data_IF_126795860939
#
_entry.id   IF_126795860939
#
_cell.length_a   1.000
_cell.length_b   1.000
_cell.length_c   1.000
_cell.angle_alpha   90.00
_cell.angle_beta   90.00
_cell.angle_gamma   90.00
#
_symmetry.space_group_name_H-M   'P 1'
#
loop_
_entity.id
_entity.type
_entity.pdbx_description
1 polymer ?
#
# COMPACT_ATOMS: atom_id res chain seq x y z
N UNK A 1 20.62 24.62 -48.66
CA UNK A 1 20.36 25.30 -47.49
C UNK A 1 19.63 24.91 -46.45
N UNK A 2 18.70 24.25 -46.85
CA UNK A 2 17.41 24.09 -45.54
C UNK A 2 17.19 22.54 -44.75
N UNK A 3 18.54 21.89 -45.43
CA UNK A 3 18.80 20.56 -44.92
C UNK A 3 20.24 21.07 -44.16
N UNK A 4 20.80 21.63 -44.55
CA UNK A 4 22.38 22.00 -43.54
C UNK A 4 21.73 22.33 -42.14
N UNK A 5 20.69 22.82 -42.08
CA UNK A 5 20.87 24.12 -41.17
C UNK A 5 19.92 23.30 -40.24
N UNK A 6 19.09 21.94 -41.22
CA UNK A 6 18.35 21.16 -40.04
C UNK A 6 18.78 20.04 -39.29
N UNK A 7 20.14 19.92 -40.30
CA UNK A 7 20.97 18.75 -39.19
C UNK A 7 21.67 19.65 -38.21
N UNK A 8 22.35 21.31 -38.39
CA UNK A 8 22.61 21.61 -37.79
C UNK A 8 21.89 21.77 -36.19
N UNK A 9 20.42 22.13 -36.51
CA UNK A 9 19.67 22.63 -35.55
C UNK A 9 19.26 20.97 -34.47
N UNK A 10 19.81 19.91 -35.48
CA UNK A 10 19.59 18.55 -34.24
C UNK A 10 20.72 18.35 -33.93
N UNK A 11 22.00 18.77 -34.39
CA UNK A 11 23.37 18.36 -33.60
C UNK A 11 23.00 19.05 -32.55
N UNK A 12 22.51 20.84 -32.38
CA UNK A 12 23.29 21.79 -31.60
C UNK A 12 21.70 21.04 -30.28
N UNK A 13 20.78 20.85 -31.15
CA UNK A 13 19.82 20.30 -29.90
C UNK A 13 20.33 18.96 -28.98
N UNK A 14 21.17 18.26 -30.00
CA UNK A 14 21.24 16.49 -29.18
C UNK A 14 22.79 16.93 -28.39
N UNK A 15 23.72 17.83 -28.82
CA UNK A 15 24.59 18.15 -27.95
C UNK A 15 24.20 19.42 -26.27
N UNK A 16 23.39 20.28 -26.70
CA UNK A 16 22.59 20.78 -25.59
C UNK A 16 22.17 19.73 -24.52
N UNK A 17 21.39 18.92 -24.96
CA UNK A 17 20.69 17.96 -24.35
C UNK A 17 22.04 17.03 -23.66
N UNK A 18 22.84 16.83 -24.58
CA UNK A 18 23.79 15.61 -23.98
C UNK A 18 24.97 16.84 -22.89
N UNK A 19 25.07 18.11 -22.96
CA UNK A 19 25.80 19.13 -21.97
C UNK A 19 24.82 18.89 -21.04
N UNK A 20 23.51 19.30 -20.52
CA UNK A 20 22.66 19.59 -19.64
C UNK A 20 22.35 17.97 -19.22
N UNK A 21 22.49 16.86 -19.72
CA UNK A 21 22.68 15.38 -19.11
C UNK A 21 23.92 14.89 -18.14
N UNK A 22 24.53 15.25 -18.44
CA UNK A 22 26.68 15.08 -18.27
C UNK A 22 27.37 15.98 -17.63
N UNK A 23 27.08 17.60 -17.95
CA UNK A 23 27.92 18.44 -16.89
C UNK A 23 27.14 19.08 -16.10
N UNK A 24 28.13 18.91 -15.06
CA UNK A 24 27.63 19.81 -13.63
C UNK A 24 27.60 21.11 -13.71
N UNK A 25 27.16 21.85 -12.52
CA UNK A 25 27.54 23.41 -12.84
C UNK A 25 28.54 23.85 -12.93
N UNK A 26 29.35 23.12 -12.31
CA UNK A 26 31.09 23.25 -12.35
C UNK A 26 31.48 23.15 -13.53
N UNK A 27 31.11 22.06 -14.43
CA UNK A 27 31.53 21.56 -15.41
C UNK A 27 30.76 22.63 -16.82
N UNK A 28 29.78 23.23 -16.70
CA UNK A 28 29.52 24.25 -17.42
C UNK A 28 29.86 25.37 -17.11
N UNK A 29 30.34 25.37 -15.73
CA UNK A 29 30.83 27.35 -15.85
C UNK A 29 32.83 26.95 -16.20
N UNK A 30 33.68 25.90 -16.09
CA UNK A 30 34.36 25.66 -16.94
C UNK A 30 34.44 25.49 -18.40
N UNK A 31 33.25 25.08 -18.54
CA UNK A 31 33.06 25.23 -19.97
C UNK A 31 32.75 27.00 -20.85
N UNK A 32 32.21 27.83 -19.99
CA UNK A 32 32.10 28.86 -20.22
C UNK A 32 33.18 30.11 -20.44
N UNK A 33 34.40 29.96 -19.07
CA UNK A 33 35.61 29.57 -19.30
C UNK A 33 36.34 29.65 -20.31
N UNK A 34 36.04 28.32 -20.76
CA UNK A 34 36.57 28.07 -21.96
C UNK A 34 36.96 29.01 -23.68
N UNK A 35 35.26 28.95 -23.25
CA UNK A 35 34.67 30.05 -24.51
C UNK A 35 34.95 30.89 -24.54
N UNK A 36 34.92 31.66 -22.95
CA UNK A 36 35.31 33.28 -23.02
C UNK A 36 37.25 33.12 -23.55
N UNK A 37 37.75 32.86 -22.96
CA UNK A 37 38.99 32.39 -23.49
C UNK A 37 39.64 32.05 -24.96
N UNK A 38 38.50 31.23 -25.84
CA UNK A 38 38.31 32.17 -27.12
C UNK A 38 38.73 33.13 -27.68
N UNK A 39 38.19 34.17 -27.29
CA UNK A 39 38.26 35.52 -27.66
C UNK A 39 40.09 36.66 -27.33
N UNK A 40 40.57 35.78 -26.43
CA UNK A 40 42.08 35.64 -26.55
C UNK A 40 42.80 35.36 -27.00
N UNK A 41 42.47 34.13 -28.32
CA UNK A 41 43.12 33.29 -29.18
C UNK A 41 43.28 34.09 -31.05
N UNK A 42 43.04 35.29 -30.91
CA UNK A 42 43.35 36.27 -31.62
C UNK A 42 44.60 37.03 -31.34
N UNK A 43 45.28 36.91 -30.51
CA UNK A 43 46.15 37.50 -29.86
C UNK A 43 47.35 36.46 -29.61
N UNK A 44 48.37 36.08 -30.40
CA UNK A 44 49.66 35.46 -29.82
C UNK A 44 50.09 35.34 -28.80
N UNK A 45 50.37 36.39 -28.29
CA UNK A 45 50.92 36.39 -26.92
C UNK A 45 49.95 36.51 -25.71
N UNK A 46 48.66 36.43 -25.51
CA UNK A 46 47.64 36.41 -24.64
C UNK A 46 48.04 35.23 -23.69
N UNK A 47 48.06 35.51 -21.96
CA UNK A 47 47.68 34.38 -21.29
C UNK A 47 46.38 33.67 -21.08
N UNK A 48 45.61 33.61 -22.17
CA UNK A 48 44.26 33.56 -22.17
C UNK A 48 44.47 31.88 -22.77
N UNK A 49 45.63 31.72 -24.03
CA UNK A 49 45.64 30.50 -24.51
C UNK A 49 46.56 29.20 -23.87
N UNK A 50 47.12 29.29 -22.48
CA UNK A 50 47.38 28.57 -22.00
C UNK A 50 45.79 27.96 -21.19
N UNK A 51 45.69 28.72 -20.54
CA UNK A 51 44.00 28.68 -19.71
C UNK A 51 43.27 27.84 -20.66
N UNK A 52 43.07 28.34 -21.95
CA UNK A 52 42.02 27.59 -22.90
C UNK A 52 42.04 26.07 -22.62
N UNK A 53 43.52 26.07 -23.21
CA UNK A 53 44.26 24.07 -22.88
C UNK A 53 44.09 23.61 -22.16
N UNK A 54 44.34 24.37 -20.65
CA UNK A 54 44.10 23.60 -19.52
C UNK A 54 42.67 23.22 -18.87
N UNK A 55 41.71 24.26 -19.22
CA UNK A 55 40.52 23.61 -18.83
C UNK A 55 40.08 22.91 -20.25
N UNK A 56 40.55 22.90 -21.40
CA UNK A 56 40.00 22.02 -22.56
C UNK A 56 40.70 20.64 -21.63
N UNK A 57 41.75 20.19 -21.51
CA UNK A 57 42.69 19.29 -20.79
C UNK A 57 42.07 18.81 -19.45
N UNK A 58 41.49 19.62 -18.92
CA UNK A 58 41.01 19.03 -17.59
C UNK A 58 39.42 18.46 -17.75
N UNK A 59 38.96 18.89 -18.69
CA UNK A 59 37.46 18.53 -18.87
C UNK A 59 37.58 17.33 -19.72
N UNK A 60 38.90 17.05 -20.29
CA UNK A 60 38.95 15.74 -21.41
C UNK A 60 39.50 14.08 -20.52
N UNK A 61 40.21 15.10 -19.93
CA UNK A 61 40.69 14.23 -18.73
C UNK A 61 39.77 13.58 -17.66
N UNK A 62 38.85 14.59 -17.05
CA UNK A 62 37.78 14.40 -16.43
C UNK A 62 36.74 12.78 -16.78
N UNK A 63 36.75 13.79 -18.33
CA UNK A 63 35.78 12.72 -18.95
C UNK A 63 35.84 11.48 -19.38
N UNK A 64 37.74 11.35 -19.87
CA UNK A 64 38.18 9.99 -20.10
C UNK A 64 38.53 8.88 -18.73
N UNK A 65 38.59 9.65 -17.62
CA UNK A 65 38.56 9.30 -16.79
C UNK A 65 37.19 8.56 -16.08
N UNK A 66 36.30 9.12 -15.61
CA UNK A 66 35.11 8.90 -15.56
C UNK A 66 34.56 8.07 -16.36
N UNK A 67 35.16 7.96 -17.82
CA UNK A 67 34.37 6.78 -18.75
C UNK A 67 34.64 5.67 -18.58
N UNK A 68 36.22 5.56 -17.83
CA UNK A 68 36.73 4.01 -17.51
C UNK A 68 35.98 3.36 -16.32
N UNK A 69 36.28 4.78 -15.00
CA UNK A 69 35.78 4.22 -13.78
C UNK A 69 33.54 4.51 -13.85
N UNK A 70 33.39 4.12 -14.63
CA UNK A 70 32.01 4.32 -14.78
C UNK A 70 30.97 3.06 -13.77
N UNK A 71 30.23 3.63 -13.01
CA UNK A 71 29.79 2.27 -13.08
C UNK A 71 28.58 1.51 -13.56
N UNK A 72 28.78 -0.09 -13.29
CA UNK A 72 28.32 -1.03 -13.87
C UNK A 72 27.69 -2.04 -12.54
N UNK A 73 26.44 -1.53 -11.91
CA UNK A 73 26.23 -1.62 -10.79
C UNK A 73 24.83 -3.17 -11.70
N UNK A 74 25.05 -4.12 -10.71
CA UNK A 74 23.68 -4.65 -10.66
C UNK A 74 22.86 -4.75 -9.14
N UNK A 75 21.63 -4.40 -9.18
CA UNK A 75 20.96 -4.64 -7.68
C UNK A 75 20.13 -5.44 -8.02
N UNK A 76 20.14 -5.74 -6.66
CA UNK A 76 19.05 -7.16 -6.30
C UNK A 76 18.42 -6.59 -4.77
N UNK A 77 16.93 -6.68 -4.73
CA UNK A 77 16.34 -6.52 -3.80
C UNK A 77 16.11 -7.10 -2.45
N UNK A 78 16.45 -6.97 -1.05
CA UNK A 78 16.01 -7.86 0.09
C UNK A 78 15.63 -6.72 0.83
N UNK A 79 14.04 -6.93 0.38
CA UNK A 79 12.69 -6.01 1.19
C UNK A 79 11.42 -6.51 1.54
N UNK A 80 10.74 -6.38 2.13
CA UNK A 80 9.08 -6.95 2.23
C UNK A 80 8.53 -6.82 1.13
N UNK A 81 7.28 -7.85 0.40
CA UNK A 81 6.50 -7.50 -0.15
C UNK A 81 5.29 -6.67 -0.19
N UNK A 82 5.61 -5.78 1.41
CA UNK A 82 4.24 -5.79 1.76
C UNK A 82 4.68 -3.94 2.20
N UNK A 83 3.73 -3.26 2.26
CA UNK A 83 4.02 -1.69 3.17
C UNK A 83 2.63 -1.10 3.44
N UNK A 84 2.70 -0.81 5.07
CA UNK A 84 1.04 0.04 4.94
C UNK A 84 1.48 1.47 4.41
N UNK A 85 0.08 2.45 3.69
CA UNK A 85 -0.02 3.74 3.26
C UNK A 85 0.71 4.52 4.71
N UNK A 86 1.42 5.38 4.21
CA UNK A 86 1.48 6.39 5.01
C UNK A 86 2.46 6.08 6.26
N UNK A 87 3.16 4.76 5.84
CA UNK A 87 3.96 4.18 7.25
C UNK A 87 5.54 4.29 6.24
N UNK A 88 6.41 4.75 7.40
CA UNK A 88 7.81 4.83 6.75
C UNK A 88 8.43 3.64 6.60
N UNK A 89 8.84 3.12 5.72
CA UNK A 89 9.29 1.72 5.15
C UNK A 89 11.09 2.19 4.36
N UNK A 90 11.55 0.96 5.38
CA UNK A 90 13.03 0.74 5.17
C UNK A 90 13.34 -0.09 4.14
N UNK A 91 14.16 -0.03 3.12
CA UNK A 91 14.33 -0.79 2.08
C UNK A 91 15.78 -0.84 1.63
N UNK A 92 16.57 -1.96 1.96
CA UNK A 92 17.89 -2.50 1.40
C UNK A 92 17.81 -3.15 0.21
N UNK A 93 18.85 -2.33 -0.66
CA UNK A 93 19.48 -2.63 -1.42
C UNK A 93 20.85 -3.42 -2.01
N UNK A 94 21.18 -4.37 -2.09
CA UNK A 94 22.41 -4.88 -2.38
C UNK A 94 22.97 -4.79 -3.79
N UNK A 95 24.10 -4.01 -4.09
CA UNK A 95 24.75 -3.71 -4.96
C UNK A 95 25.92 -4.80 -5.34
N UNK A 96 25.81 -4.99 -6.62
CA UNK A 96 27.17 -5.82 -6.90
C UNK A 96 28.34 -4.93 -8.26
N UNK A 97 29.29 -4.48 -8.09
CA UNK A 97 30.28 -4.16 -9.02
C UNK A 97 30.82 -4.91 -10.32
N UNK A 98 30.07 -4.70 -11.04
CA UNK A 98 30.09 -6.06 -12.40
C UNK A 98 31.37 -5.03 -12.90
N UNK A 99 31.64 -4.09 -13.38
CA UNK A 99 32.89 -3.28 -13.81
C UNK A 99 34.23 -3.93 -13.25
N UNK A 100 35.68 -3.98 -14.24
CA UNK A 100 36.87 -4.15 -13.93
C UNK A 100 37.58 -3.42 -13.04
N UNK A 101 37.42 -2.18 -13.04
CA UNK A 101 37.45 -1.11 -11.99
C UNK A 101 36.66 -0.82 -10.86
N UNK A 102 36.92 -0.14 -9.84
CA UNK A 102 36.08 0.48 -8.77
C UNK A 102 35.39 1.42 -9.23
N UNK A 103 34.25 1.61 -8.38
CA UNK A 103 33.03 2.96 -8.72
C UNK A 103 33.63 3.59 -7.65
N UNK A 104 33.61 4.96 -7.72
CA UNK A 104 33.97 6.11 -7.29
C UNK A 104 32.55 7.19 -6.86
N UNK A 105 32.67 7.57 -5.67
CA UNK A 105 31.28 8.86 -5.22
C UNK A 105 30.09 8.38 -5.94
N UNK A 106 29.62 7.44 -5.45
CA UNK A 106 28.42 7.04 -6.21
C UNK A 106 27.05 7.61 -4.98
N UNK A 107 26.32 8.24 -5.82
CA UNK A 107 25.08 8.78 -5.41
C UNK A 107 24.04 7.76 -5.73
N UNK A 108 23.04 7.77 -5.09
CA UNK A 108 21.80 6.85 -5.40
C UNK A 108 20.42 7.79 -4.97
N UNK A 109 19.51 7.95 -6.10
CA UNK A 109 18.63 8.78 -5.93
C UNK A 109 17.35 7.41 -6.62
N UNK A 110 16.04 7.52 -5.53
CA UNK A 110 14.80 6.69 -5.85
C UNK A 110 14.20 7.35 -7.09
N UNK A 111 13.56 7.00 -8.32
CA UNK A 111 13.46 7.49 -9.33
C UNK A 111 11.70 7.01 -9.39
N UNK A 112 10.82 6.77 -8.21
CA UNK A 112 9.41 6.80 -7.95
C UNK A 112 8.36 7.92 -8.30
N UNK A 113 7.36 7.83 -8.65
CA UNK A 113 6.01 8.69 -8.85
C UNK A 113 5.98 9.69 -7.85
N UNK A 114 6.12 10.43 -8.03
CA UNK A 114 6.16 11.86 -6.52
C UNK A 114 4.74 11.58 -5.86
N UNK A 115 3.61 11.11 -6.88
CA UNK A 115 2.55 10.77 -6.58
C UNK A 115 2.15 9.70 -5.61
N UNK A 116 2.81 8.92 -5.55
CA UNK A 116 3.17 7.29 -5.21
C UNK A 116 3.94 7.45 -3.61
N UNK A 117 4.71 8.23 -3.67
CA UNK A 117 6.30 8.19 -2.94
C UNK A 117 6.75 9.38 -2.58
N UNK A 118 6.93 9.54 -1.18
CA UNK A 118 7.63 10.43 -0.67
C UNK A 118 8.76 10.15 0.32
N UNK A 119 10.11 10.40 -0.89
CA UNK A 119 11.92 10.06 -0.34
C UNK A 119 11.79 10.79 1.41
N UNK A 120 11.69 9.80 2.16
CA UNK A 120 11.63 10.15 3.67
C UNK A 120 13.24 10.36 4.12
N UNK A 121 14.38 10.46 4.05
CA UNK A 121 15.75 10.61 4.10
C UNK A 121 16.64 11.36 3.41
N UNK A 122 18.05 11.28 4.11
CA UNK A 122 19.58 11.28 3.33
C UNK A 122 19.24 10.87 1.88
N UNK A 123 20.02 11.16 0.75
CA UNK A 123 20.46 10.33 -0.48
C UNK A 123 21.62 9.36 0.30
N UNK A 124 21.26 7.91 0.25
CA UNK A 124 22.69 7.36 0.02
C UNK A 124 23.54 7.38 -1.11
N UNK A 125 25.13 7.31 -0.13
CA UNK A 125 25.97 7.43 -1.06
C UNK A 125 27.03 6.37 -0.86
N UNK A 126 27.95 5.97 -1.58
CA UNK A 126 29.03 4.99 -1.49
C UNK A 126 30.05 5.57 -2.03
N UNK A 127 31.24 5.82 -0.98
CA UNK A 127 32.49 6.35 -1.33
C UNK A 127 33.15 5.70 -2.78
N UNK A 128 33.33 4.35 -2.15
CA UNK A 128 34.15 3.53 -3.08
C UNK A 128 33.73 2.20 -2.94
N UNK A 129 33.39 1.42 -3.95
CA UNK A 129 33.01 -0.09 -4.12
C UNK A 129 34.52 -0.80 -5.20
N UNK A 130 34.90 -1.36 -5.12
CA UNK A 130 36.34 -1.99 -5.66
C UNK A 130 34.98 -2.93 -6.87
N UNK A 131 35.93 -3.55 -7.67
CA UNK A 131 35.62 -4.55 -8.65
C UNK A 131 34.93 -5.88 -7.98
N UNK A 132 33.99 -6.36 -8.40
CA UNK A 132 32.96 -7.48 -7.88
C UNK A 132 32.78 -7.26 -6.25
N UNK A 133 33.31 -6.42 -5.93
CA UNK A 133 32.89 -5.84 -4.12
C UNK A 133 31.11 -5.65 -4.06
N UNK A 134 30.52 -6.08 -3.28
CA UNK A 134 29.09 -6.07 -2.93
C UNK A 134 28.96 -4.68 -1.69
N UNK A 135 28.24 -3.55 -2.18
CA UNK A 135 27.89 -2.98 -1.23
C UNK A 135 26.21 -3.06 -0.85
N UNK A 136 25.91 -2.39 -0.05
CA UNK A 136 24.47 -2.37 0.69
C UNK A 136 24.10 -0.48 1.19
N UNK A 137 23.06 -0.83 -0.10
CA UNK A 137 22.42 1.07 0.25
C UNK A 137 21.00 1.08 0.87
N UNK A 138 20.50 1.74 1.94
CA UNK A 138 19.30 1.98 2.50
C UNK A 138 18.33 3.26 1.76
N UNK A 139 17.17 3.00 1.70
CA UNK A 139 16.48 3.92 1.21
C UNK A 139 14.99 4.21 2.08
N UNK A 140 15.08 5.12 2.69
CA UNK A 140 13.71 5.26 3.34
C UNK A 140 12.90 6.05 2.33
N UNK A 141 11.46 5.62 1.99
CA UNK A 141 10.33 5.89 1.25
C UNK A 141 8.94 5.94 2.43
N UNK A 142 8.02 6.76 1.62
CA UNK A 142 6.58 6.68 2.71
C UNK A 142 5.65 6.56 1.26
N UNK A 143 4.97 5.27 1.35
CA UNK A 143 4.18 5.20 0.60
C UNK A 143 2.71 6.07 0.52
N UNK A 144 2.36 7.14 -0.26
CA UNK A 144 1.15 8.16 0.19
C UNK A 144 0.00 6.94 -0.24
N UNK A 145 -0.08 6.47 -1.47
CA UNK A 145 -1.20 5.81 -1.88
C UNK A 145 -1.63 4.34 -1.75
N UNK A 146 -2.30 3.51 -1.35
CA UNK A 146 -2.39 1.74 -1.77
C UNK A 146 -2.65 1.29 -2.81
N UNK A 147 -1.97 0.44 -3.45
CA UNK A 147 -1.59 -0.47 -4.47
C UNK A 147 -0.75 -1.04 -4.99
N UNK A 148 -0.72 -1.77 -5.68
CA UNK A 148 0.36 -2.72 -6.01
C UNK A 148 1.05 -1.75 -7.45
N UNK A 149 2.77 -1.49 -6.23
CA UNK A 149 3.35 -0.81 -7.76
C UNK A 149 4.79 -1.60 -8.19
N UNK A 150 4.91 -1.86 -8.97
CA UNK A 150 6.65 -2.55 -9.59
C UNK A 150 7.53 -1.55 -8.87
N UNK A 151 8.64 -2.13 -8.14
CA UNK A 151 9.84 -1.35 -7.97
C UNK A 151 10.24 -0.52 -8.48
N UNK A 152 10.44 1.09 -8.43
CA UNK A 152 10.74 2.18 -8.93
C UNK A 152 12.09 2.06 -9.52
N UNK A 153 12.57 2.83 -10.01
CA UNK A 153 13.84 2.55 -10.90
C UNK A 153 15.17 3.37 -9.76
N UNK A 154 16.25 2.72 -9.62
CA UNK A 154 17.55 3.37 -8.60
C UNK A 154 18.34 4.10 -9.73
N UNK A 155 18.22 5.51 -9.67
CA UNK A 155 19.20 6.38 -10.48
C UNK A 155 20.21 6.22 -9.68
N UNK A 156 21.63 5.40 -9.85
CA UNK A 156 23.03 5.93 -9.43
C UNK A 156 23.54 6.63 -10.18
N UNK A 157 24.23 7.74 -9.98
CA UNK A 157 25.50 8.66 -10.48
C UNK A 157 26.58 8.94 -9.85
N UNK A 158 27.94 9.70 -10.94
CA UNK A 158 28.77 9.90 -9.80
C UNK A 158 29.48 10.89 -10.80
N UNK A 159 30.07 11.54 -10.17
CA UNK A 159 31.03 12.96 -10.54
C UNK A 159 31.98 12.87 -10.09
N UNK A 160 32.94 11.62 -10.30
CA UNK A 160 34.20 11.24 -10.03
C UNK A 160 34.55 11.74 -10.83
N UNK A 161 36.27 12.40 -11.42
CA UNK A 161 36.58 12.60 -10.74
C UNK A 161 36.97 14.37 -9.86
N UNK A 162 36.65 15.36 -11.14
CA UNK A 162 36.91 16.72 -10.62
C UNK A 162 35.09 16.84 -10.35
N UNK A 163 34.43 16.68 -10.29
CA UNK A 163 33.11 17.05 -10.27
C UNK A 163 32.33 17.92 -11.14
N UNK A 164 33.41 17.60 -12.57
CA UNK A 164 32.64 18.70 -13.38
C UNK A 164 31.60 17.75 -14.71
N UNK A 165 31.66 16.49 -14.84
CA UNK A 165 31.02 15.14 -15.74
C UNK A 165 30.48 14.43 -14.52
N UNK A 166 29.47 14.49 -14.97
CA UNK A 166 28.46 13.09 -14.02
C UNK A 166 28.21 12.05 -15.01
N UNK A 167 28.44 11.07 -14.63
CA UNK A 167 27.79 9.86 -15.55
C UNK A 167 26.39 8.84 -14.53
N UNK A 168 25.92 8.34 -15.32
CA UNK A 168 24.73 7.66 -14.40
C UNK A 168 24.16 6.42 -14.95
N UNK A 169 23.32 5.38 -14.13
CA UNK A 169 23.27 3.98 -14.66
C UNK A 169 21.57 4.19 -13.51
N UNK A 170 20.82 3.50 -14.74
CA UNK A 170 19.40 3.45 -14.28
C UNK A 170 19.26 2.06 -13.87
N UNK A 171 18.92 1.24 -12.79
CA UNK A 171 19.10 0.39 -12.05
C UNK A 171 18.00 -0.26 -11.74
N UNK A 172 17.43 -1.26 -12.64
CA UNK A 172 15.82 -1.48 -13.04
C UNK A 172 16.03 -3.00 -11.67
N UNK A 173 14.77 -2.31 -10.83
CA UNK A 173 14.85 -3.74 -9.98
C UNK A 173 13.10 -4.10 -10.12
N UNK A 174 13.93 -5.42 -10.19
CA UNK A 174 12.73 -6.79 -10.14
C UNK A 174 11.82 -6.35 -8.99
N UNK A 175 10.48 -6.93 -9.15
CA UNK A 175 9.63 -6.67 -7.79
C UNK A 175 8.55 -6.21 -7.95
N UNK A 176 7.42 -6.11 -6.72
CA UNK A 176 6.30 -5.42 -7.16
C UNK A 176 6.02 -4.62 -5.18
N UNK A 177 5.93 -4.14 -5.00
CA UNK A 177 5.42 -3.30 -3.30
C UNK A 177 4.10 -3.84 -3.20
N UNK A 178 3.57 -4.29 -2.04
CA UNK A 178 2.06 -4.29 -2.61
C UNK A 178 1.56 -3.11 -0.79
N UNK A 179 1.35 -2.26 -1.34
CA UNK A 179 0.32 -1.25 -0.09
C UNK A 179 -0.69 -1.13 0.15
N UNK A 180 -0.53 -1.63 1.61
CA UNK A 180 -1.81 -2.08 1.81
C UNK A 180 -2.36 -0.79 2.63
N UNK A 181 -4.20 -0.44 2.75
CA UNK A 181 -4.36 0.20 3.08
C UNK A 181 -4.02 0.39 4.86
N UNK A 182 -4.16 2.11 4.96
CA UNK A 182 -4.34 2.10 6.43
C UNK A 182 -5.30 2.36 7.04
N UNK A 183 -5.83 1.18 8.32
CA UNK A 183 -6.96 1.60 8.92
C UNK A 183 -6.62 1.73 10.75
N UNK A 184 -7.47 2.53 11.15
CA UNK A 184 -7.55 2.42 12.61
C UNK A 184 -8.17 1.12 13.57
N UNK A 185 -8.09 0.70 14.67
CA UNK A 185 -8.94 -0.32 15.16
C UNK A 185 -10.38 0.49 15.50
N UNK A 186 -11.49 -0.15 15.18
CA UNK A 186 -12.70 0.14 15.32
C UNK A 186 -13.06 1.04 16.56
N UNK A 187 -12.46 0.73 18.05
CA UNK A 187 -12.44 0.70 19.01
C UNK A 187 -11.76 2.54 18.83
N UNK A 188 -11.04 2.76 18.49
CA UNK A 188 -10.72 4.04 18.25
C UNK A 188 -11.25 5.07 17.47
N UNK A 189 -12.42 5.08 16.64
CA UNK A 189 -13.22 5.82 15.86
C UNK A 189 -14.32 5.91 16.29
N UNK A 190 -14.64 7.50 16.37
CA UNK A 190 -15.70 8.45 16.55
C UNK A 190 -17.01 7.27 16.14
N UNK A 191 -17.08 6.00 15.92
CA UNK A 191 -18.35 5.82 15.03
C UNK A 191 -19.67 6.08 16.06
N UNK A 192 -19.46 5.61 17.10
CA UNK A 192 -20.25 5.53 18.00
C UNK A 192 -21.42 6.50 18.68
N UNK A 193 -20.68 7.84 17.75
CA UNK A 193 -21.14 9.41 18.28
C UNK A 193 -22.65 9.58 17.06
N UNK A 194 -22.39 8.60 15.70
CA UNK A 194 -23.24 8.62 14.54
C UNK A 194 -24.38 8.12 14.60
N UNK A 195 -24.09 6.45 15.29
CA UNK A 195 -25.09 5.32 15.10
C UNK A 195 -24.63 4.40 16.08
N UNK A 196 -25.01 5.10 17.23
CA UNK A 196 -24.97 4.46 18.83
C UNK A 196 -25.87 2.98 19.10
N UNK A 197 -27.29 3.13 18.35
CA UNK A 197 -28.06 2.07 18.27
C UNK A 197 -27.95 0.86 17.77
N UNK A 198 -26.90 0.97 16.26
CA UNK A 198 -26.75 0.13 15.74
C UNK A 198 -25.21 -0.38 15.57
N UNK A 199 -24.11 0.15 15.83
CA UNK A 199 -22.91 -0.47 16.28
C UNK A 199 -22.84 -0.61 17.74
N UNK A 200 -23.53 -0.20 18.77
CA UNK A 200 -23.44 0.00 19.79
C UNK A 200 -24.03 -1.38 20.32
N UNK A 201 -25.29 -1.97 19.61
CA UNK A 201 -26.01 -3.50 19.73
C UNK A 201 -25.06 -4.57 19.50
N UNK A 202 -24.52 -4.20 18.08
CA UNK A 202 -23.50 -5.02 17.70
C UNK A 202 -21.89 -5.41 18.19
N UNK A 203 -21.23 -4.51 18.73
CA UNK A 203 -20.16 -4.59 19.04
C UNK A 203 -19.97 -4.22 20.89
N UNK A 204 -21.20 -3.87 21.52
CA UNK A 204 -21.18 -4.10 22.73
C UNK A 204 -21.27 -5.37 23.24
N UNK A 205 -20.31 -6.12 23.08
CA UNK A 205 -20.01 -7.83 23.45
C UNK A 205 -18.66 -7.53 24.33
N UNK A 206 -19.13 -7.26 25.37
CA UNK A 206 -18.00 -7.88 26.62
C UNK A 206 -17.74 -9.05 26.24
N UNK A 207 -16.30 -9.51 26.31
CA UNK A 207 -15.62 -10.86 25.93
C UNK A 207 -16.46 -11.84 27.22
N UNK A 208 -17.67 -11.98 27.01
CA UNK A 208 -18.45 -12.91 27.78
C UNK A 208 -17.11 -14.52 28.02
N UNK A 209 -16.44 -14.14 28.99
CA UNK A 209 -15.83 -15.32 29.38
C UNK A 209 -16.32 -16.68 29.32
N UNK A 210 -15.80 -17.25 28.43
CA UNK A 210 -17.28 -18.60 27.80
C UNK A 210 -17.47 -19.43 29.15
N UNK A 211 -18.57 -19.19 29.60
CA UNK A 211 -19.42 -20.22 30.08
C UNK A 211 -20.94 -20.60 29.27
N UNK A 212 -21.30 -20.80 27.70
CA UNK A 212 -22.73 -20.97 27.41
C UNK A 212 -24.00 -21.34 28.58
N UNK A 213 -24.55 -20.78 28.88
CA UNK A 213 -25.09 -20.92 29.97
C UNK A 213 -26.80 -21.87 29.74
N UNK A 214 -26.64 -22.58 28.12
CA UNK A 214 -27.92 -23.40 27.79
C UNK A 214 -27.25 -24.65 27.59
N UNK A 215 -28.19 -25.61 29.08
CA UNK A 215 -27.74 -27.30 29.11
C UNK A 215 -28.49 -27.62 27.83
N UNK A 216 -28.03 -28.10 26.93
CA UNK A 216 -28.10 -29.05 26.14
C UNK A 216 -28.48 -30.40 26.43
N UNK A 217 -28.12 -31.05 27.55
CA UNK A 217 -28.06 -32.53 28.14
C UNK A 217 -26.79 -32.75 28.60
N UNK A 218 -27.25 -34.05 28.94
CA UNK A 218 -26.31 -35.23 29.36
C UNK A 218 -25.50 -36.19 28.83
N UNK A 219 -24.22 -36.31 28.58
CA UNK A 219 -23.39 -37.74 27.73
C UNK A 219 -22.74 -38.47 28.98
N UNK A 220 -22.37 -39.47 28.06
CA UNK A 220 -21.45 -40.40 28.95
C UNK A 220 -20.30 -39.38 28.90
N UNK A 221 -19.50 -40.03 30.41
CA UNK A 221 -18.29 -39.65 30.81
C UNK A 221 -17.20 -40.16 29.53
N UNK A 222 -16.67 -39.63 29.35
CA UNK A 222 -14.84 -39.92 28.34
C UNK A 222 -14.14 -38.78 29.28
N UNK A 223 -13.06 -40.52 29.56
CA UNK A 223 -11.92 -39.79 30.03
C UNK A 223 -11.16 -38.13 29.86
N UNK A 224 -10.28 -37.77 30.52
CA UNK A 224 -9.86 -36.40 30.29
C UNK A 224 -11.14 -34.85 30.41
N UNK A 225 -12.60 -35.46 31.50
CA UNK A 225 -13.03 -34.65 31.36
C UNK A 225 -13.24 -33.71 32.66
N UNK A 226 -13.53 -32.51 32.66
CA UNK A 226 -12.87 -32.20 34.38
C UNK A 226 -14.11 -32.13 35.29
N UNK A 227 -13.68 -32.26 36.43
CA UNK A 227 -14.99 -33.03 37.39
C UNK A 227 -15.99 -31.89 37.42
N UNK A 228 -16.06 -30.04 37.13
CA UNK A 228 -17.46 -29.25 37.18
C UNK A 228 -17.95 -29.28 36.62
N UNK A 229 -17.79 -30.29 34.87
CA UNK A 229 -19.00 -30.42 34.03
C UNK A 229 -19.48 -31.87 34.62
N UNK A 230 -19.80 -32.24 35.82
CA UNK A 230 -20.05 -33.90 35.63
C UNK A 230 -21.70 -33.28 36.46
N UNK A 231 -22.44 -34.68 35.66
CA UNK A 231 -23.95 -34.52 35.83
C UNK A 231 -24.08 -35.41 37.02
N UNK A 232 -24.12 -34.99 38.34
CA UNK A 232 -24.18 -35.56 39.31
C UNK A 232 -25.70 -36.23 39.61
N UNK A 233 -27.06 -35.38 39.08
CA UNK A 233 -28.53 -35.84 38.81
C UNK A 233 -28.46 -36.80 38.01
N UNK A 234 -28.30 -37.18 36.36
CA UNK A 234 -27.97 -37.91 35.55
C UNK A 234 -27.44 -38.62 35.86
N UNK A 235 -25.88 -39.02 36.40
CA UNK A 235 -25.23 -40.55 37.14
C UNK A 235 -26.28 -40.42 38.40
N UNK A 236 -26.61 -40.25 38.72
CA UNK A 236 -27.64 -41.07 40.24
C UNK A 236 -28.85 -41.61 39.34
N UNK A 237 -29.43 -40.87 38.41
CA UNK A 237 -30.62 -41.78 37.90
C UNK A 237 -30.49 -42.80 36.96
N UNK A 238 -28.95 -42.75 36.56
CA UNK A 238 -28.27 -43.69 35.30
C UNK A 238 -27.26 -44.81 35.75
N UNK A 239 -27.25 -44.44 37.02
CA UNK A 239 -25.81 -45.61 37.36
C UNK A 239 -24.71 -45.68 36.36
N UNK A 240 -24.65 -44.37 35.55
CA UNK A 240 -23.06 -44.33 34.55
C UNK A 240 -22.95 -42.59 34.71
N UNK A 241 -21.78 -42.64 34.61
CA UNK A 241 -21.04 -41.49 34.83
C UNK A 241 -21.55 -40.60 33.68
N UNK A 242 -22.09 -39.46 33.83
CA UNK A 242 -22.50 -38.70 33.11
C UNK A 242 -21.92 -37.04 33.38
N UNK A 243 -21.91 -36.56 32.01
CA UNK A 243 -21.14 -35.21 31.85
C UNK A 243 -22.61 -34.28 31.10
N UNK A 244 -22.49 -32.89 31.67
CA UNK A 244 -23.52 -31.74 31.71
C UNK A 244 -22.80 -31.31 30.11
N UNK A 245 -23.79 -31.44 28.89
CA UNK A 245 -23.44 -31.37 27.89
C UNK A 245 -24.21 -29.70 27.68
N UNK A 246 -23.22 -28.39 27.37
CA UNK A 246 -24.02 -27.39 27.00
C UNK A 246 -23.84 -27.20 25.31
N UNK A 247 -24.53 -26.08 24.89
CA UNK A 247 -24.44 -25.84 23.65
C UNK A 247 -22.89 -24.76 23.41
N UNK A 248 -22.37 -25.02 22.49
CA UNK A 248 -21.23 -24.48 22.40
C UNK A 248 -21.39 -23.34 21.40
N UNK A 249 -22.29 -22.43 22.90
CA UNK A 249 -22.53 -20.54 21.73
C UNK A 249 -21.76 -20.26 20.40
N UNK A 250 -22.43 -20.71 20.29
CA UNK A 250 -21.49 -20.58 18.62
C UNK A 250 -21.57 -19.38 18.34
N UNK A 251 -20.13 -18.19 18.35
CA UNK A 251 -19.46 -17.24 18.03
C UNK A 251 -20.40 -17.10 16.98
N UNK A 252 -21.15 -15.99 16.61
CA UNK A 252 -22.06 -15.42 15.63
C UNK A 252 -21.05 -15.22 14.46
N UNK A 253 -21.40 -16.25 13.38
CA UNK A 253 -20.78 -15.70 11.81
C UNK A 253 -20.87 -14.10 11.01
N UNK A 254 -20.01 -14.17 10.61
CA UNK A 254 -20.24 -12.50 9.81
C UNK A 254 -20.04 -12.60 8.25
N UNK A 255 -20.75 -11.63 7.33
CA UNK A 255 -19.89 -11.56 6.82
C UNK A 255 -20.14 -9.94 6.13
N UNK A 256 -18.78 -9.19 5.42
CA UNK A 256 -18.57 -7.94 4.63
C UNK A 256 -19.26 -7.83 3.41
N UNK A 257 -19.80 -6.81 3.27
CA UNK A 257 -19.79 -6.56 1.95
C UNK A 257 -19.93 -4.98 1.32
N UNK A 258 -18.95 -5.01 0.52
CA UNK A 258 -18.26 -3.56 0.02
C UNK A 258 -18.40 -3.13 -1.09
N UNK A 259 -19.62 -2.23 -0.96
CA UNK A 259 -20.39 -1.83 -2.81
C UNK A 259 -18.69 -0.96 -3.18
N UNK A 260 -17.92 -0.81 -4.24
CA UNK A 260 -17.14 -0.23 -5.13
C UNK A 260 -17.69 0.88 -5.43
N UNK A 261 -19.15 1.24 -5.61
CA UNK A 261 -20.48 1.91 -6.80
C UNK A 261 -19.41 3.52 -6.19
N UNK A 262 -18.89 4.18 -7.09
CA UNK A 262 -18.94 5.33 -7.13
C UNK A 262 -19.86 6.32 -8.02
N UNK A 263 -20.27 7.18 -8.32
CA UNK A 263 -20.91 8.12 -9.47
C UNK A 263 -19.55 9.08 -10.24
N UNK A 264 -18.18 9.17 -9.30
CA UNK A 264 -17.51 10.18 -9.74
C UNK A 264 -16.49 9.26 -10.62
N UNK A 265 -15.84 10.05 -11.23
CA UNK A 265 -14.77 9.87 -12.40
C UNK A 265 -13.59 8.73 -12.08
N UNK A 266 -13.74 7.91 -12.92
CA UNK A 266 -12.67 6.70 -12.84
C UNK A 266 -11.12 7.91 -12.29
N UNK A 267 -10.61 7.55 -11.90
CA UNK A 267 -8.87 7.42 -11.78
C UNK A 267 -8.60 8.58 -10.82
N UNK A 268 -9.62 8.96 -9.73
CA UNK A 268 -9.37 10.29 -9.07
C UNK A 268 -9.99 9.05 -7.65
N UNK A 269 -8.72 9.85 -6.64
CA UNK A 269 -8.98 9.23 -5.01
C UNK A 269 -9.87 9.30 -4.49
N UNK A 270 -10.99 8.74 -4.07
CA UNK A 270 -12.20 9.25 -3.57
C UNK A 270 -11.92 9.16 -1.68
N UNK A 271 -11.55 9.85 -1.08
CA UNK A 271 -11.61 9.77 -0.06
C UNK A 271 -12.74 9.41 0.95
N UNK A 272 -14.12 9.17 0.33
CA UNK A 272 -14.97 8.35 1.05
C UNK A 272 -14.87 6.78 1.04
N UNK A 273 -14.27 6.63 -0.38
CA UNK A 273 -13.69 5.02 -0.80
C UNK A 273 -12.52 4.48 0.48
N UNK A 274 -11.52 5.50 0.28
CA UNK A 274 -10.16 4.95 1.40
C UNK A 274 -10.75 4.74 2.69
N UNK A 275 -11.87 5.85 2.91
CA UNK A 275 -12.28 5.56 4.45
C UNK A 275 -13.26 4.37 4.54
N UNK A 276 -14.18 4.17 3.35
CA UNK A 276 -14.74 2.85 3.22
C UNK A 276 -13.94 1.34 3.70
N UNK A 277 -12.81 1.58 2.82
CA UNK A 277 -11.94 0.33 2.64
C UNK A 277 -11.34 -0.12 4.12
N UNK A 278 -10.78 1.72 4.73
CA UNK A 278 -10.48 1.44 6.38
C UNK A 278 -11.77 0.98 7.12
N UNK A 279 -13.01 1.29 7.53
CA UNK A 279 -14.18 0.39 7.71
C UNK A 279 -14.06 -0.67 7.93
N UNK A 280 -13.92 -1.28 6.53
CA UNK A 280 -14.18 -2.57 5.86
C UNK A 280 -12.75 -3.34 6.99
N UNK A 281 -12.09 -3.25 6.83
CA UNK A 281 -10.66 -3.53 7.47
C UNK A 281 -10.77 -3.80 8.98
N UNK A 282 -11.05 -2.46 9.49
CA UNK A 282 -11.24 -2.59 11.22
C UNK A 282 -12.61 -3.09 11.64
N UNK A 283 -13.67 -3.22 10.92
CA UNK A 283 -14.81 -4.17 10.95
C UNK A 283 -14.36 -5.80 10.93
N UNK A 284 -13.48 -6.21 10.06
CA UNK A 284 -13.12 -7.75 9.73
C UNK A 284 -12.13 -7.85 11.47
N UNK A 285 -11.02 -6.90 11.40
CA UNK A 285 -10.22 -6.94 12.79
C UNK A 285 -11.34 -6.79 14.03
N UNK A 286 -12.37 -6.33 13.94
CA UNK A 286 -13.42 -6.37 15.24
C UNK A 286 -14.57 -7.52 15.75
N UNK A 287 -14.34 -8.19 14.25
CA UNK A 287 -15.49 -9.79 13.89
C UNK A 287 -14.40 -10.51 14.61
N UNK A 288 -12.89 -10.96 14.04
CA UNK A 288 -12.34 -11.22 14.54
C UNK A 288 -11.76 -11.60 16.07
N UNK A 289 -11.30 -10.27 16.34
CA UNK A 289 -11.30 -10.16 17.84
C UNK A 289 -12.24 -10.15 18.69
N UNK A 290 -13.35 -10.22 18.15
CA UNK A 290 -14.84 -10.30 19.31
C UNK A 290 -15.13 -11.67 19.44
N UNK A 291 -14.15 -12.65 18.69
CA UNK A 291 -14.76 -14.29 18.69
C UNK A 291 -15.80 -14.62 17.74
N UNK A 292 -16.06 -13.68 16.66
CA UNK A 292 -17.31 -14.23 16.05
C UNK A 292 -16.33 -14.49 14.54
N UNK A 293 -16.79 -15.73 14.02
CA UNK A 293 -15.89 -15.75 12.41
C UNK A 293 -16.76 -15.25 10.97
N UNK A 294 -15.24 -14.15 10.34
CA UNK A 294 -15.87 -14.01 9.36
C UNK A 294 -15.83 -15.17 8.17
N UNK A 295 -16.84 -15.12 7.58
CA UNK A 295 -17.10 -16.62 6.53
C UNK A 295 -16.82 -15.85 5.34
N UNK A 296 -17.29 -14.50 4.90
CA UNK A 296 -16.90 -14.52 3.07
C UNK A 296 -16.61 -12.90 3.23
N UNK A 297 -16.21 -12.28 2.46
CA UNK A 297 -15.99 -11.05 2.17
C UNK A 297 -16.46 -10.64 0.82
N UNK A 298 -17.28 -9.69 0.21
CA UNK A 298 -17.17 -9.35 -0.92
C UNK A 298 -17.07 -7.74 -1.49
N UNK A 299 -16.32 -7.69 -2.68
CA UNK A 299 -15.58 -6.73 -3.04
C UNK A 299 -16.51 -6.07 -4.52
N UNK A 300 -17.83 -5.48 -4.53
CA UNK A 300 -18.75 -6.02 -5.65
C UNK A 300 -19.60 -7.28 -5.55
N UNK A 301 -19.38 -7.60 -6.68
CA UNK A 301 -19.95 -9.06 -6.77
C UNK A 301 -18.65 -10.07 -6.67
N UNK A 302 -17.45 -9.90 -6.26
CA UNK A 302 -16.47 -10.95 -6.43
C UNK A 302 -15.97 -11.22 -4.92
N UNK A 303 -16.19 -12.60 -4.49
CA UNK A 303 -15.63 -13.15 -3.35
C UNK A 303 -13.90 -12.91 -3.21
N UNK A 304 -14.05 -12.35 -1.86
CA UNK A 304 -12.56 -12.18 -1.26
C UNK A 304 -12.09 -14.03 -0.99
N UNK A 305 -11.14 -14.06 -1.49
CA UNK A 305 -10.30 -15.29 -0.60
C UNK A 305 -9.85 -15.00 0.64
N UNK A 306 -9.89 -15.17 1.73
CA UNK A 306 -10.06 -15.03 3.54
C UNK A 306 -8.51 -15.94 3.60
N UNK A 307 -8.49 -17.40 3.31
CA UNK A 307 -7.76 -18.35 3.63
C UNK A 307 -8.95 -19.39 4.62
N UNK A 308 -8.42 -20.18 5.16
CA UNK A 308 -8.74 -21.14 5.97
C UNK A 308 -8.61 -20.40 7.82
N UNK A 309 -7.73 -20.03 7.48
CA UNK A 309 -7.04 -19.57 8.85
C UNK A 309 -7.44 -18.08 8.91
N UNK A 310 -8.04 -17.92 10.53
CA UNK A 310 -8.74 -16.94 11.43
C UNK A 310 -7.44 -15.74 11.37
N UNK A 311 -6.47 -16.19 11.44
CA UNK A 311 -5.02 -15.28 11.72
C UNK A 311 -4.63 -14.62 10.71
N UNK A 312 -5.06 -15.09 9.31
CA UNK A 312 -4.22 -14.96 8.01
C UNK A 312 -5.12 -13.87 7.28
N UNK A 313 -7.07 -13.55 7.92
CA UNK A 313 -7.75 -13.56 7.13
C UNK A 313 -7.63 -11.64 6.81
N UNK A 314 -7.14 -10.96 7.90
CA UNK A 314 -7.12 -9.80 7.81
C UNK A 314 -6.15 -9.51 7.03
N UNK A 315 -5.19 -9.68 7.11
CA UNK A 315 -4.00 -9.84 5.83
C UNK A 315 -4.44 -10.03 4.67
N UNK A 316 -4.81 -11.28 4.14
CA UNK A 316 -4.98 -11.09 2.81
C UNK A 316 -6.69 -10.64 2.50
N UNK A 317 -7.36 -10.06 3.04
CA UNK A 317 -8.60 -9.02 2.99
C UNK A 317 -7.73 -7.28 2.75
N UNK A 318 -6.59 -6.88 3.45
CA UNK A 318 -5.92 -5.92 3.15
C UNK A 318 -5.29 -6.01 2.16
N UNK A 319 -4.68 -6.84 1.87
CA UNK A 319 -4.05 -7.42 -0.07
C UNK A 319 -5.16 -7.26 -0.83
N UNK A 320 -6.35 -7.69 -0.35
CA UNK A 320 -7.82 -7.16 -1.78
C UNK A 320 -7.53 -6.16 -1.56
N UNK A 321 -8.00 -5.16 -0.79
CA UNK A 321 -8.56 -3.72 -0.58
C UNK A 321 -7.26 -2.73 -1.42
N UNK A 322 -5.89 -3.50 -0.98
CA UNK A 322 -5.16 -2.78 -1.35
C UNK A 322 -5.39 -2.85 -3.08
N UNK A 323 -5.78 -3.00 -3.74
CA UNK A 323 -5.98 -3.35 -5.51
C UNK A 323 -7.34 -3.31 -5.66
N UNK A 324 -7.89 -2.71 -4.70
CA UNK A 324 -9.55 -2.43 -4.64
C UNK A 324 -9.81 -0.74 -5.59
N UNK A 325 -10.71 -0.92 -6.85
CA UNK A 325 -10.76 0.43 -7.09
C UNK A 325 -12.38 0.94 -6.98
N UNK A 326 -12.30 1.53 -7.13
CA UNK A 326 -14.13 2.78 -7.20
C UNK A 326 -14.20 2.32 -8.79
N UNK A 327 -15.30 1.81 -8.98
CA UNK A 327 -16.34 1.31 -9.99
C UNK A 327 -17.61 2.29 -10.09
N UNK A 328 -17.95 2.63 -11.84
CA UNK A 328 -18.89 3.46 -11.77
C UNK A 328 -20.16 2.55 -12.53
N UNK A 329 -20.12 1.37 -12.13
CA UNK A 329 -21.03 0.22 -12.64
C UNK A 329 -21.29 0.19 -11.12
N UNK A 330 -23.16 0.30 -11.53
CA UNK A 330 -23.54 -1.02 -9.93
C UNK A 330 -23.59 -2.08 -10.25
N UNK A 331 -22.81 -3.25 -9.37
CA UNK A 331 -22.51 -4.34 -9.15
C UNK A 331 -23.90 -4.76 -8.51
N UNK A 332 -24.41 -4.42 -7.62
CA UNK A 332 -25.65 -4.60 -6.61
C UNK A 332 -26.81 -5.86 -7.40
N UNK A 333 -26.96 -5.95 -8.46
CA UNK A 333 -27.73 -6.90 -9.05
C UNK A 333 -27.20 -8.13 -9.55
N UNK A 334 -25.79 -8.25 -9.72
CA UNK A 334 -24.88 -9.53 -9.67
C UNK A 334 -24.63 -9.47 -8.13
N UNK A 335 -24.70 -9.24 -7.50
CA UNK A 335 -24.51 -9.63 -5.88
C UNK A 335 -25.97 -10.20 -5.73
N UNK A 336 -26.88 -9.65 -6.25
CA UNK A 336 -28.39 -10.16 -6.17
C UNK A 336 -28.48 -11.76 -5.92
N UNK A 337 -27.93 -12.11 -7.20
CA UNK A 337 -28.00 -13.66 -7.76
C UNK A 337 -26.92 -14.43 -6.35
N UNK A 338 -26.20 -14.28 -5.52
CA UNK A 338 -25.39 -14.60 -4.49
C UNK A 338 -26.03 -13.89 -3.05
N UNK A 339 -27.51 -13.88 -2.90
CA UNK A 339 -27.70 -13.47 -1.25
C UNK A 339 -27.82 -15.10 -0.76
N UNK A 340 -28.85 -16.11 -1.27
CA UNK A 340 -28.77 -17.55 -0.65
C UNK A 340 -27.36 -17.81 -0.35
N UNK A 341 -26.42 -17.85 -1.11
CA UNK A 341 -25.01 -18.57 -0.69
C UNK A 341 -24.49 -17.14 0.41
N UNK A 342 -24.52 -16.14 0.83
CA UNK A 342 -23.90 -15.25 1.67
C UNK A 342 -24.74 -15.46 2.81
N UNK A 343 -26.16 -15.23 3.10
CA UNK A 343 -27.17 -15.80 4.33
C UNK A 343 -27.28 -17.37 4.92
N UNK A 344 -26.85 -18.01 3.81
CA UNK A 344 -26.16 -19.24 4.36
C UNK A 344 -25.42 -19.27 5.26
N UNK A 345 -24.28 -18.16 4.78
CA UNK A 345 -23.06 -18.35 5.66
C UNK A 345 -23.05 -17.48 6.76
N UNK A 346 -23.53 -16.05 7.01
CA UNK A 346 -23.27 -15.78 7.77
C UNK A 346 -24.97 -15.43 8.63
N UNK A 347 -24.76 -14.63 9.75
CA UNK A 347 -25.73 -14.54 10.96
C UNK A 347 -25.92 -12.84 10.61
N UNK A 348 -25.09 -12.13 10.43
CA UNK A 348 -24.63 -11.08 10.42
C UNK A 348 -23.94 -10.12 9.18
N UNK A 349 -24.37 -9.46 8.51
CA UNK A 349 -23.79 -8.90 7.10
C UNK A 349 -24.07 -7.66 7.38
N UNK A 350 -22.89 -7.26 7.77
CA UNK A 350 -21.87 -5.44 7.19
C UNK A 350 -22.01 -5.16 5.70
N UNK A 351 -22.76 -4.53 5.33
CA UNK A 351 -23.09 -3.78 3.74
C UNK A 351 -22.64 -2.30 3.99
N UNK A 352 -21.46 -2.17 3.44
CA UNK A 352 -20.62 -0.93 3.16
C UNK A 352 -21.35 -0.36 1.81
N UNK A 353 -21.54 1.29 2.09
CA UNK A 353 -22.11 1.68 0.71
C UNK A 353 -21.34 3.17 0.78
N UNK A 354 -21.82 3.51 -0.59
CA UNK A 354 -21.11 5.00 -0.59
C UNK A 354 -22.33 5.89 -0.95
N UNK A 355 -23.59 5.37 -0.96
CA UNK A 355 -24.79 5.87 -1.15
C UNK A 355 -26.19 5.34 -0.70
N UNK A 356 -26.92 5.95 -0.79
CA UNK A 356 -28.36 4.96 -0.84
C UNK A 356 -29.28 5.10 -1.68
N UNK A 357 -29.86 3.83 -2.52
CA UNK A 357 -30.73 4.41 -2.95
C UNK A 357 -31.91 3.29 -3.44
N UNK A 358 -32.60 2.71 -4.72
CA UNK A 358 -33.41 1.36 -4.48
C UNK A 358 -33.03 0.31 -4.66
N UNK A 359 -31.63 0.21 -5.58
CA UNK A 359 -30.80 -1.02 -5.64
C UNK A 359 -30.73 -1.39 -4.38
N UNK A 360 -29.73 -0.78 -3.51
CA UNK A 360 -29.13 -0.74 -2.45
C UNK A 360 -30.12 -1.35 -1.53
N UNK A 361 -31.40 -1.04 -1.52
CA UNK A 361 -32.69 -0.57 -0.06
C UNK A 361 -32.73 -2.37 -0.66
N UNK A 362 -33.32 -2.83 -1.88
CA UNK A 362 -33.77 -3.62 -2.51
C UNK A 362 -33.03 -5.59 -1.94
N UNK A 363 -31.75 -4.86 -1.83
CA UNK A 363 -30.32 -5.86 -1.85
C UNK A 363 -30.56 -5.90 0.05
N UNK A 364 -30.55 -5.27 0.86
CA UNK A 364 -30.56 -5.39 2.10
C UNK A 364 -32.20 -6.23 2.61
N UNK A 365 -33.17 -5.52 1.58
CA UNK A 365 -34.47 -6.27 1.97
C UNK A 365 -34.28 -7.79 1.82
N UNK A 366 -33.82 -8.07 0.61
CA UNK A 366 -33.86 -9.32 -0.14
C UNK A 366 -33.04 -10.20 1.23
N UNK A 367 -31.69 -9.49 1.86
CA UNK A 367 -31.05 -10.38 2.66
C UNK A 367 -31.32 -10.66 3.86
N UNK A 368 -32.25 -9.72 4.56
CA UNK A 368 -33.06 -9.72 5.87
C UNK A 368 -34.00 -10.61 5.54
N UNK A 369 -34.77 -10.74 4.82
CA UNK A 369 -35.89 -11.72 4.08
C UNK A 369 -34.92 -13.40 4.30
N UNK A 370 -33.93 -13.46 4.09
CA UNK A 370 -33.58 -14.82 4.38
C UNK A 370 -32.51 -14.76 5.97
N UNK A 371 -33.29 -14.62 6.89
CA UNK A 371 -33.28 -14.50 8.09
C UNK A 371 -31.57 -13.75 8.37
N UNK A 372 -30.85 -13.27 7.83
CA UNK A 372 -29.69 -12.67 8.34
C UNK A 372 -30.08 -11.59 8.99
N UNK A 373 -29.34 -11.10 9.68
CA UNK A 373 -29.12 -9.50 10.56
C UNK A 373 -28.15 -8.83 9.78
N UNK A 374 -28.96 -7.77 8.99
CA UNK A 374 -28.16 -6.56 7.87
C UNK A 374 -27.89 -5.77 8.49
N UNK A 375 -26.97 -5.01 8.38
CA UNK A 375 -26.38 -4.05 9.21
C UNK A 375 -25.72 -2.53 7.79
N UNK A 376 -26.66 -2.20 7.05
CA UNK A 376 -26.26 -1.14 6.29
C UNK A 376 -25.35 0.01 6.78
N UNK A 377 -24.09 0.53 6.74
CA UNK A 377 -23.34 1.33 6.36
C UNK A 377 -23.49 2.22 5.55
N UNK A 378 -23.83 3.22 5.84
CA UNK A 378 -23.31 4.85 4.45
C UNK A 378 -22.91 5.96 4.56
N UNK A 379 -21.63 5.65 3.53
CA UNK A 379 -20.64 6.59 3.64
C UNK A 379 -20.72 7.92 3.40
N UNK A 380 -20.74 9.12 4.22
CA UNK A 380 -20.62 10.30 3.41
C UNK A 380 -21.30 11.29 4.29
N UNK A 381 -21.05 12.76 4.15
CA UNK A 381 -21.18 14.18 4.73
C UNK A 381 -22.63 14.62 4.65
N UNK A 382 -23.05 14.38 3.94
CA UNK A 382 -24.65 14.86 4.03
C UNK A 382 -26.03 14.15 3.56
N UNK A 383 -26.13 13.07 4.72
CA UNK A 383 -26.62 11.78 4.48
C UNK A 383 -28.06 12.51 5.46
N UNK A 384 -29.04 13.01 4.52
CA UNK A 384 -30.51 13.14 5.36
C UNK A 384 -31.31 12.56 4.65
N UNK A 385 -32.33 11.69 5.65
CA UNK A 385 -33.31 11.05 5.40
C UNK A 385 -33.14 9.24 4.92
N UNK A 386 -32.49 8.88 5.36
CA UNK A 386 -32.03 7.64 5.56
C UNK A 386 -33.42 6.56 6.39
N UNK A 387 -33.25 5.85 5.81
CA UNK A 387 -34.85 4.76 6.71
C UNK A 387 -33.92 4.07 8.26
N UNK A 388 -34.94 4.09 8.94
CA UNK A 388 -34.60 3.65 10.10
C UNK A 388 -33.58 2.52 10.22
N UNK A 389 -32.84 2.09 10.72
CA UNK A 389 -31.80 1.04 10.38
C UNK A 389 -30.64 1.11 9.81
N UNK A 390 -30.40 2.04 8.55
CA UNK A 390 -29.53 2.75 8.00
C UNK A 390 -28.64 3.44 8.78
N UNK A 391 -27.30 3.02 9.22
CA UNK A 391 -26.58 4.40 9.33
C UNK A 391 -25.66 5.04 8.53
N UNK A 392 -25.95 6.13 9.05
CA UNK A 392 -24.67 7.50 8.15
C UNK A 392 -23.52 7.49 9.43
N UNK A 393 -22.83 7.35 8.09
CA UNK A 393 -21.04 7.58 8.61
C UNK A 393 -20.31 8.56 8.02
N UNK A 394 -19.68 9.48 8.91
CA UNK A 394 -18.85 10.51 8.71
C UNK A 394 -17.77 9.94 8.01
N UNK A 395 -17.31 10.17 6.50
CA UNK A 395 -15.68 9.54 6.29
C UNK A 395 -14.50 10.18 6.86
N UNK A 396 -14.91 11.28 7.51
CA UNK A 396 -13.61 12.34 7.95
C UNK A 396 -13.45 11.28 9.97
N UNK A 397 -14.54 10.86 10.38
CA UNK A 397 -14.30 10.18 11.32
C UNK A 397 -13.69 8.80 11.41
N UNK A 398 -13.13 7.80 9.72
CA UNK A 398 -12.85 7.13 9.88
C UNK A 398 -11.31 8.03 9.57
N UNK A 399 -10.52 8.60 8.98
CA UNK A 399 -9.76 8.97 7.74
C UNK A 399 -8.59 9.12 9.03
N UNK A 400 -7.69 7.89 8.74
CA UNK A 400 -6.49 7.96 8.80
C UNK A 400 -5.49 9.04 9.52
N UNK A 401 -5.67 9.96 8.47
CA UNK A 401 -4.48 10.97 8.28
C UNK A 401 -5.68 12.25 8.34
N UNK A 402 -5.20 12.80 9.62
CA UNK A 402 -5.19 14.41 9.57
C UNK A 402 -4.52 14.81 8.20
N UNK A 403 -4.96 16.04 8.62
CA UNK A 403 -4.76 17.50 7.05
C UNK A 403 -3.11 18.24 7.42
N UNK A 404 -2.04 17.55 8.23
CA UNK A 404 -0.93 18.10 8.31
C UNK A 404 -0.06 17.19 7.50
N UNK A 405 -0.28 17.45 6.21
CA UNK A 405 0.70 16.76 5.69
C UNK A 405 1.18 17.63 4.14
#
# INVERSE_FOLDING_TARGET
MRRLLERQFRTFIRLNRWRREHLTGAGNAMLAVAMLSIFGIFSLSSPLIPLFWTVVAALLTTTTIGWFFRPVLKATLDVPAKAERGERIVFEILLENLSRWPAFEMFFQFEGSPEHWREAGDRPAIAVLGAGETGKIRFHVRPLKRGSYPWAVVRCSTEFPLRLVRWRQMLDIQGELLVLPAFRPLHEMELFSSAPSILGEEFSVAPTTGESTDYLGAREYQEGVPVRRWDYACWARTGKPAVREYEDSQHGSAAILIDPFYSSAPGEEVPAFEAMLSLAAALAEATIDGGRHLNSVYLGDQPVDLGEFAADQVDRLLEALAIAAPSAIDLTPSLSDRIDAIALEADAVYCLFSCWDASRERLCNALNQEAARVVPLVLGTDLHGLPAGVAAIDPARISVFEEDL
#
